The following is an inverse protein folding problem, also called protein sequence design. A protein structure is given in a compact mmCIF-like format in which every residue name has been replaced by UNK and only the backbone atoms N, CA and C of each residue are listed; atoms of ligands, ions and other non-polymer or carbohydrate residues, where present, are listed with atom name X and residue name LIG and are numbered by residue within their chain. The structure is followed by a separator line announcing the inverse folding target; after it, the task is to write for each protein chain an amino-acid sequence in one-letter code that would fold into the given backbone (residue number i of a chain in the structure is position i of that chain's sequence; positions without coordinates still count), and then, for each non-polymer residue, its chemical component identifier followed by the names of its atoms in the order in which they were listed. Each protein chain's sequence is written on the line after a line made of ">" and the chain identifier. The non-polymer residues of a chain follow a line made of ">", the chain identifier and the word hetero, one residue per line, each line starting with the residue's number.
data_IF_089366416574
#
_entry.id   IF_089366416574
#
_cell.length_a   1.000
_cell.length_b   1.000
_cell.length_c   1.000
_cell.angle_alpha   90.00
_cell.angle_beta   90.00
_cell.angle_gamma   90.00
#
_symmetry.space_group_name_H-M   'P 1'
#
loop_
_entity.id
_entity.type
_entity.pdbx_description
1 polymer ?
#
# COMPACT_ATOMS: atom_id res chain seq x y z
N UNK A 1 27.65 9.94 5.89
CA UNK A 1 27.36 8.66 5.66
C UNK A 1 26.34 8.22 6.02
N UNK A 2 26.03 8.70 7.44
CA UNK A 2 24.56 7.55 7.63
C UNK A 2 23.12 8.50 7.39
N UNK A 3 22.91 9.49 6.83
CA UNK A 3 21.70 9.69 6.16
C UNK A 3 21.43 9.47 4.88
N UNK A 4 22.42 8.48 3.86
CA UNK A 4 22.16 8.34 2.84
C UNK A 4 21.30 6.90 3.07
N UNK A 5 22.11 6.06 4.47
CA UNK A 5 21.05 4.94 4.74
C UNK A 5 19.70 5.20 5.34
N UNK A 6 19.10 6.22 5.40
CA UNK A 6 17.82 6.67 5.96
C UNK A 6 17.29 7.08 4.91
N UNK A 7 17.89 8.06 3.98
CA UNK A 7 16.67 8.16 2.59
C UNK A 7 16.46 6.35 1.66
N UNK A 8 17.55 6.10 1.87
CA UNK A 8 17.39 4.77 1.39
C UNK A 8 16.10 3.63 1.48
N UNK A 9 16.06 3.78 2.98
CA UNK A 9 15.23 3.11 3.90
C UNK A 9 13.63 3.32 3.87
N UNK A 10 13.60 4.65 3.21
CA UNK A 10 11.93 5.20 3.52
C UNK A 10 11.98 4.98 1.75
N UNK A 11 12.46 5.24 0.88
CA UNK A 11 12.35 4.48 -0.38
C UNK A 11 12.15 3.19 -0.07
N UNK A 12 12.73 2.08 0.36
CA UNK A 12 12.48 0.75 0.22
C UNK A 12 10.80 0.43 1.09
N UNK A 13 11.10 1.47 1.58
CA UNK A 13 9.68 0.62 2.75
C UNK A 13 8.65 1.71 1.70
N UNK A 14 8.51 2.57 0.87
CA UNK A 14 7.17 3.54 0.01
C UNK A 14 7.13 2.05 -0.88
N UNK A 15 8.39 1.44 -1.92
CA UNK A 15 8.91 0.58 -2.83
C UNK A 15 8.08 -0.90 -2.35
N UNK A 16 8.08 -1.02 -0.79
CA UNK A 16 7.76 -2.48 -0.33
C UNK A 16 6.49 -2.34 -0.65
N UNK A 17 5.89 -1.26 0.06
CA UNK A 17 4.23 -1.12 0.18
C UNK A 17 3.85 -0.85 -1.05
N UNK A 18 3.95 -0.41 -2.17
CA UNK A 18 3.42 -0.24 -3.55
C UNK A 18 3.26 -1.60 -4.04
N UNK A 19 4.62 -2.67 -3.77
CA UNK A 19 4.67 -3.95 -3.95
C UNK A 19 3.98 -4.76 -3.66
N UNK A 20 3.33 -4.35 -2.71
CA UNK A 20 2.50 -5.27 -1.77
C UNK A 20 0.88 -5.14 -2.08
N UNK A 21 0.58 -3.69 -2.27
CA UNK A 21 -0.53 -3.56 -3.08
C UNK A 21 -0.83 -4.01 -4.50
N UNK A 22 0.19 -4.01 -5.17
CA UNK A 22 0.19 -4.12 -6.68
C UNK A 22 -0.26 -6.05 -6.58
N UNK A 23 0.82 -6.25 -5.61
CA UNK A 23 0.41 -8.00 -5.50
C UNK A 23 -0.78 -8.42 -5.20
N UNK A 24 -1.42 -7.70 -4.22
CA UNK A 24 -2.96 -7.91 -4.17
C UNK A 24 -3.77 -7.60 -5.13
N UNK A 25 -3.20 -6.91 -6.06
CA UNK A 25 -4.80 -6.64 -7.37
C UNK A 25 -4.12 -8.15 -8.17
N UNK A 26 -3.03 -8.22 -8.21
CA UNK A 26 -2.86 -9.38 -9.15
C UNK A 26 -3.52 -10.60 -8.48
N UNK A 27 -3.28 -10.92 -7.05
CA UNK A 27 -4.29 -11.76 -6.54
C UNK A 27 -5.56 -11.84 -6.73
N UNK A 28 -6.18 -10.77 -6.50
CA UNK A 28 -7.58 -10.33 -6.48
C UNK A 28 -8.34 -10.71 -8.35
N UNK A 29 -7.08 -10.38 -8.97
CA UNK A 29 -8.16 -10.61 -10.25
C UNK A 29 -8.17 -12.29 -10.30
N UNK A 30 -6.88 -12.90 -10.60
CA UNK A 30 -6.45 -14.33 -10.10
C UNK A 30 -6.94 -14.65 -9.72
N UNK A 31 -7.85 -14.73 -8.43
CA UNK A 31 -8.88 -15.74 -7.71
C UNK A 31 -10.14 -15.45 -6.90
N UNK A 32 -10.55 -13.98 -7.29
CA UNK A 32 -11.80 -13.49 -7.34
C UNK A 32 -12.86 -14.15 -8.31
N UNK A 33 -13.92 -14.17 -8.01
CA UNK A 33 -14.92 -14.59 -9.06
C UNK A 33 -15.51 -13.23 -9.85
N UNK A 34 -15.91 -13.27 -11.48
CA UNK A 34 -16.14 -12.41 -12.31
C UNK A 34 -17.78 -12.16 -11.80
N UNK A 35 -18.36 -13.00 -10.88
CA UNK A 35 -19.81 -12.38 -10.78
C UNK A 35 -19.81 -13.07 -9.20
N UNK A 36 -21.06 -11.77 -8.78
CA UNK A 36 -21.43 -12.10 -7.53
C UNK A 36 -22.12 -13.38 -6.80
N UNK A 37 -21.26 -13.84 -5.99
CA UNK A 37 -21.33 -15.01 -4.73
C UNK A 37 -22.12 -14.92 -3.35
N UNK A 38 -23.35 -14.24 -3.39
CA UNK A 38 -23.45 -14.21 -1.42
C UNK A 38 -23.46 -15.12 -0.94
N UNK A 39 -23.28 -16.88 -1.29
CA UNK A 39 -22.73 -18.04 -0.72
C UNK A 39 -21.44 -17.58 0.23
N UNK A 40 -20.63 -17.27 -0.24
CA UNK A 40 -19.50 -16.71 0.48
C UNK A 40 -19.32 -15.33 0.87
N UNK A 41 -19.90 -14.13 0.30
CA UNK A 41 -19.96 -12.80 1.14
C UNK A 41 -19.19 -12.21 -0.37
N UNK A 42 -19.25 -12.74 -1.35
CA UNK A 42 -18.38 -11.77 -2.34
C UNK A 42 -19.56 -11.16 -3.43
N UNK A 43 -19.63 -10.28 -2.23
CA UNK A 43 -20.85 -9.13 -3.48
C UNK A 43 -20.82 -7.96 -3.64
N UNK A 44 -19.33 -7.21 -3.58
CA UNK A 44 -18.84 -6.15 -3.44
C UNK A 44 -18.31 -6.00 -4.82
N UNK A 45 -18.86 -4.94 -5.98
CA UNK A 45 -17.86 -4.95 -7.46
C UNK A 45 -16.94 -4.07 -7.48
N UNK A 46 -16.00 -4.70 -7.83
CA UNK A 46 -14.45 -4.29 -8.00
C UNK A 46 -13.97 -3.86 -9.46
N UNK A 47 -13.54 -2.92 -9.51
CA UNK A 47 -13.08 -2.53 -11.08
C UNK A 47 -11.68 -2.20 -11.01
N UNK A 48 -10.76 -3.20 -11.56
CA UNK A 48 -9.52 -3.43 -11.53
C UNK A 48 -8.69 -3.36 -12.49
N UNK A 49 -7.91 -2.64 -12.56
CA UNK A 49 -7.33 -2.43 -14.08
C UNK A 49 -5.73 -2.75 -13.93
N UNK A 50 -4.90 -4.19 -14.51
CA UNK A 50 -3.98 -4.52 -14.31
C UNK A 50 -3.18 -4.73 -16.11
N UNK A 51 -2.05 -4.22 -16.34
CA UNK A 51 -1.80 -4.52 -17.70
C UNK A 51 -2.94 -3.13 -19.02
N UNK A 52 -3.42 -2.50 -18.35
CA UNK A 52 -4.67 -1.99 -19.69
C UNK A 52 -5.50 -2.73 -19.72
N UNK A 53 -6.02 -4.06 -18.83
CA UNK A 53 -7.12 -5.08 -19.31
C UNK A 53 -7.85 -4.64 -18.30
N UNK A 54 -9.17 -3.95 -17.95
CA UNK A 54 -9.75 -3.97 -17.43
C UNK A 54 -10.39 -5.23 -16.88
N UNK A 55 -10.65 -5.58 -15.21
CA UNK A 55 -11.42 -6.49 -14.84
C UNK A 55 -12.19 -6.10 -13.86
N UNK A 56 -13.53 -6.84 -14.03
CA UNK A 56 -14.84 -6.84 -13.00
C UNK A 56 -14.86 -7.89 -12.11
N UNK A 57 -14.41 -7.90 -10.87
CA UNK A 57 -13.92 -8.77 -9.90
C UNK A 57 -15.23 -8.53 -8.34
N UNK A 58 -15.66 -9.85 -7.81
CA UNK A 58 -16.25 -9.45 -6.67
C UNK A 58 -15.65 -10.14 -5.61
N UNK A 59 -15.54 -9.10 -4.43
CA UNK A 59 -14.67 -8.81 -3.23
C UNK A 59 -16.17 -9.19 -2.10
N UNK A 60 -14.91 -9.51 -1.03
CA UNK A 60 -15.95 -9.62 0.06
C UNK A 60 -15.23 -8.68 1.20
N UNK A 61 -16.19 -8.27 2.27
CA UNK A 61 -15.64 -7.27 3.40
C UNK A 61 -14.19 -7.37 3.67
N UNK A 62 -13.58 -8.93 3.57
CA UNK A 62 -12.11 -9.11 4.10
C UNK A 62 -11.11 -8.80 3.06
N UNK A 63 -11.63 -8.77 1.65
CA UNK A 63 -10.74 -8.39 0.82
C UNK A 63 -10.49 -6.99 0.08
N UNK A 64 -11.65 -6.28 0.53
CA UNK A 64 -12.03 -5.07 0.80
C UNK A 64 -11.33 -4.27 1.80
N UNK A 65 -10.65 -4.96 3.22
CA UNK A 65 -10.37 -4.43 4.06
C UNK A 65 -8.84 -4.23 4.05
N UNK A 66 -8.23 -5.33 3.47
CA UNK A 66 -7.02 -5.92 2.85
C UNK A 66 -6.42 -4.57 2.17
N UNK A 67 -7.44 -4.49 1.16
CA UNK A 67 -6.84 -3.56 -0.09
C UNK A 67 -6.74 -1.92 0.26
N UNK A 68 -7.68 -1.57 1.07
CA UNK A 68 -7.91 -0.25 1.69
C UNK A 68 -6.54 -0.22 3.14
N UNK A 69 -6.42 -1.13 3.80
CA UNK A 69 -5.29 -1.19 4.62
C UNK A 69 -3.89 -0.56 3.92
N UNK A 70 -3.86 -1.66 2.99
CA UNK A 70 -2.61 -1.67 2.07
C UNK A 70 -2.37 -0.08 1.12
N UNK A 71 -3.40 0.37 0.87
CA UNK A 71 -3.86 1.58 0.59
C UNK A 71 -3.09 2.85 1.48
N UNK A 72 -3.71 2.44 2.79
CA UNK A 72 -3.60 3.22 3.85
C UNK A 72 -1.89 3.41 4.09
N UNK A 73 -1.12 2.18 4.07
CA UNK A 73 0.32 1.89 4.36
C UNK A 73 1.24 2.94 3.23
N UNK A 74 0.69 2.45 2.07
CA UNK A 74 1.62 3.33 1.04
C UNK A 74 1.25 5.51 1.64
N UNK A 75 -0.15 5.55 1.71
CA UNK A 75 -0.40 6.76 2.18
C UNK A 75 0.77 7.09 3.41
N UNK A 76 0.56 6.27 4.55
CA UNK A 76 1.18 6.59 5.44
C UNK A 76 3.44 6.53 5.30
N UNK A 77 3.56 5.75 4.35
CA UNK A 77 5.07 5.73 3.68
C UNK A 77 5.11 7.15 2.97
N UNK A 78 4.31 7.50 2.72
CA UNK A 78 4.47 9.02 1.37
C UNK A 78 4.25 9.95 2.54
N UNK A 79 3.16 9.99 3.34
CA UNK A 79 3.72 11.06 4.77
C UNK A 79 4.90 10.70 5.52
N UNK A 80 5.12 10.07 5.77
CA UNK A 80 6.33 10.42 6.78
C UNK A 80 7.23 10.17 5.77
N UNK A 81 7.84 10.06 4.58
CA UNK A 81 9.07 10.52 4.00
C UNK A 81 8.79 12.09 3.25
N UNK A 82 7.54 12.50 3.21
CA UNK A 82 7.37 13.94 3.32
C UNK A 82 7.69 14.98 4.36
N UNK A 83 7.13 14.22 5.68
CA UNK A 83 7.41 14.69 6.98
C UNK A 83 8.79 14.72 7.39
N UNK A 84 9.71 14.07 7.25
CA UNK A 84 11.15 13.87 7.14
C UNK A 84 11.80 15.33 6.27
N UNK A 85 11.39 14.31 5.22
CA UNK A 85 12.16 15.73 4.66
C UNK A 85 11.50 17.50 4.20
N UNK A 86 10.48 17.33 4.91
CA UNK A 86 10.21 19.06 5.07
C UNK A 86 10.48 20.07 6.46
N UNK A 87 10.46 18.71 7.54
CA UNK A 87 11.23 19.01 8.95
C UNK A 87 12.73 17.98 9.63
N UNK A 88 13.55 18.42 9.06
CA UNK A 88 14.82 17.62 9.27
C UNK A 88 15.28 18.06 10.54
N UNK A 89 14.79 19.08 11.39
CA UNK A 89 15.43 19.70 12.59
C UNK A 89 15.02 18.85 13.93
N UNK A 90 14.34 17.83 13.76
CA UNK A 90 13.69 17.11 14.97
C UNK A 90 14.41 16.46 15.32
N UNK A 91 15.00 15.25 13.83
CA UNK A 91 15.71 14.04 14.41
C UNK A 91 17.05 14.39 14.30
N UNK A 92 17.69 15.09 13.86
CA UNK A 92 19.32 16.07 14.21
C UNK A 92 18.93 16.32 15.99
N UNK A 93 18.28 16.59 16.62
CA UNK A 93 18.35 17.36 17.98
C UNK A 93 18.60 16.27 19.04
N UNK A 94 18.06 15.04 18.49
CA UNK A 94 17.45 14.14 19.60
C UNK A 94 18.73 13.16 19.85
N UNK A 95 20.07 13.25 18.95
CA UNK A 95 20.80 12.17 19.03
C UNK A 95 22.49 13.21 19.56
N UNK A 96 22.23 14.37 20.18
CA UNK A 96 22.90 14.69 20.85
C UNK A 96 23.32 14.71 22.58
N UNK A 97 23.21 13.78 23.48
CA UNK A 97 23.42 13.97 24.53
C UNK A 97 24.92 15.22 24.52
N UNK A 98 24.81 16.04 25.75
CA UNK A 98 25.45 16.97 26.47
C UNK A 98 26.88 15.98 26.68
#
# INVERSE_FOLDING_TARGET
>A
MISAFEDVQRVLAAVAALALFALNDVRMIHMLPTSADPGNGRTHALFLQLFGDPATVYASLFDLAVRWGLMGLILAACAWAVAETLCPAQAKNASKPH
#
